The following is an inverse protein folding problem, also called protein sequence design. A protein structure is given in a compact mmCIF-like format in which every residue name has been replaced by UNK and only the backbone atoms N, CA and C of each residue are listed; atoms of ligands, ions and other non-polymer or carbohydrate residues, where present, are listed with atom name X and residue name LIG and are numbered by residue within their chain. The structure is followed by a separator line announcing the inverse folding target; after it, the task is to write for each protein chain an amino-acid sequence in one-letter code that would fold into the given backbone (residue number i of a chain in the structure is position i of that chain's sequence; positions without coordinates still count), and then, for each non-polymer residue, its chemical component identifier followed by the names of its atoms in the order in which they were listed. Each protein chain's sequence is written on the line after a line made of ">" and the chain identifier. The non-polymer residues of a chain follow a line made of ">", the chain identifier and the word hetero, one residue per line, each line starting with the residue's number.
data_IF_474350484385
#
_entry.id   IF_474350484385
#
_cell.length_a   1.000
_cell.length_b   1.000
_cell.length_c   1.000
_cell.angle_alpha   90.00
_cell.angle_beta   90.00
_cell.angle_gamma   90.00
#
_symmetry.space_group_name_H-M   'P 1'
#
loop_
_entity.id
_entity.type
_entity.pdbx_description
1 polymer ?
#
# COMPACT_ATOMS: atom_id res chain seq x y z
N UNK A 1 -10.11 -20.71 -10.29
CA UNK A 1 -10.35 -20.42 -9.16
C UNK A 1 -9.86 -18.37 -8.88
N UNK A 2 -10.81 -17.38 -8.92
CA UNK A 2 -9.58 -16.38 -8.79
C UNK A 2 -9.27 -16.08 -7.26
N UNK A 3 -7.92 -16.26 -7.58
CA UNK A 3 -7.33 -16.31 -6.25
C UNK A 3 -7.76 -14.65 -5.76
N UNK A 4 -8.25 -14.27 -4.69
CA UNK A 4 -8.49 -12.81 -4.32
C UNK A 4 -7.42 -12.21 -4.01
N UNK A 5 -6.87 -11.29 -4.23
CA UNK A 5 -6.26 -10.31 -3.55
C UNK A 5 -5.83 -10.45 -1.92
N UNK A 6 -4.65 -10.38 -1.41
CA UNK A 6 -4.46 -10.48 -0.36
C UNK A 6 -3.96 -9.49 0.47
N UNK A 7 -4.01 -9.06 1.48
CA UNK A 7 -3.35 -8.13 2.67
C UNK A 7 -1.61 -8.26 2.14
N UNK A 8 -1.10 -9.21 2.33
CA UNK A 8 -0.01 -9.88 2.10
C UNK A 8 0.67 -9.28 0.72
N UNK A 9 -0.32 -9.82 -0.21
CA UNK A 9 0.46 -9.23 -1.90
C UNK A 9 0.01 -7.62 -2.04
N UNK A 10 -0.66 -6.85 -1.18
CA UNK A 10 -0.33 -5.97 -1.09
C UNK A 10 0.65 -4.85 -0.48
N UNK A 11 1.22 -5.50 0.23
CA UNK A 11 2.07 -5.00 1.35
C UNK A 11 3.69 -5.48 0.56
N UNK A 12 3.11 -6.52 -0.06
CA UNK A 12 4.43 -6.90 -0.85
C UNK A 12 4.93 -5.68 -2.02
N UNK A 13 3.75 -5.66 -2.72
CA UNK A 13 3.74 -4.81 -3.97
C UNK A 13 4.20 -3.42 -3.69
N UNK A 14 3.74 -3.19 -2.44
CA UNK A 14 4.32 -1.50 -1.96
C UNK A 14 5.51 -1.76 -1.61
N UNK A 15 5.59 -2.16 -0.46
CA UNK A 15 7.09 -2.41 -0.14
C UNK A 15 8.23 -2.52 -1.50
N UNK A 16 8.41 -3.30 -2.04
CA UNK A 16 8.86 -3.61 -2.96
C UNK A 16 9.24 -2.65 -4.68
N UNK A 17 8.22 -1.85 -4.72
CA UNK A 17 8.19 -0.97 -5.43
C UNK A 17 8.50 0.16 -4.32
N UNK A 18 8.74 0.35 -3.30
CA UNK A 18 8.72 1.53 -2.63
C UNK A 18 10.63 1.36 -2.45
N UNK A 19 11.08 0.05 -2.20
CA UNK A 19 12.14 -0.19 -2.38
C UNK A 19 13.41 -0.10 -3.31
N UNK A 20 12.12 -0.49 -4.46
CA UNK A 20 12.99 -0.14 -5.94
C UNK A 20 13.09 1.44 -6.26
N UNK A 21 12.78 2.26 -5.86
CA UNK A 21 12.58 3.68 -5.64
C UNK A 21 13.46 4.19 -4.22
N UNK A 22 14.56 3.62 -3.52
CA UNK A 22 15.13 3.74 -2.65
C UNK A 22 14.49 4.17 -1.29
N UNK A 23 13.51 4.39 -1.28
CA UNK A 23 12.28 4.07 0.02
C UNK A 23 12.64 3.16 0.80
N UNK A 24 13.34 3.24 1.88
CA UNK A 24 13.06 2.36 2.98
C UNK A 24 11.63 2.38 4.13
N UNK A 25 11.01 1.50 3.85
CA UNK A 25 9.95 1.66 5.63
C UNK A 25 9.86 0.05 5.92
N UNK A 26 9.25 0.18 7.28
CA UNK A 26 9.16 -0.83 7.97
C UNK A 26 8.33 -1.59 7.74
N UNK A 27 8.12 -2.86 7.08
CA UNK A 27 7.31 -3.73 6.82
C UNK A 27 5.64 -3.45 7.53
N UNK A 28 5.99 -3.89 8.95
CA UNK A 28 4.83 -3.62 10.50
C UNK A 28 4.25 -2.72 9.98
N UNK A 29 4.70 -1.82 9.97
CA UNK A 29 4.09 -0.17 10.00
C UNK A 29 2.99 -0.36 8.70
N UNK A 30 3.65 -0.36 7.51
CA UNK A 30 2.88 -0.44 6.27
C UNK A 30 1.59 -1.72 6.47
N UNK A 31 1.92 -3.10 7.15
CA UNK A 31 1.04 -3.67 7.75
C UNK A 31 -0.38 -3.02 8.26
N UNK A 32 0.06 -2.58 9.37
CA UNK A 32 -0.76 -2.22 10.57
C UNK A 32 -1.56 -0.66 9.79
N UNK A 33 -1.11 -0.05 8.96
CA UNK A 33 -2.04 0.98 7.88
C UNK A 33 -2.76 0.12 7.01
N UNK A 34 -2.39 -0.43 6.27
CA UNK A 34 -3.23 -1.22 4.92
C UNK A 34 -4.16 -1.65 5.73
N UNK A 35 -3.87 -2.54 7.02
CA UNK A 35 -5.37 -3.14 7.90
C UNK A 35 -6.47 -2.54 8.30
N UNK A 36 -6.10 -0.98 8.62
CA UNK A 36 -6.58 0.27 9.45
C UNK A 36 -7.62 0.13 8.34
N UNK A 37 -7.10 1.07 7.33
CA UNK A 37 -7.56 1.65 5.59
C UNK A 37 -8.30 0.52 5.16
N UNK A 38 -8.35 -0.66 5.27
CA UNK A 38 -8.64 -1.60 4.80
C UNK A 38 -10.55 -1.72 5.30
N UNK A 39 -10.16 -1.56 7.16
CA UNK A 39 -11.49 -1.59 7.59
C UNK A 39 -12.19 -0.34 7.96
N UNK A 40 -11.61 0.71 7.62
CA UNK A 40 -12.36 2.08 7.25
C UNK A 40 -13.58 1.61 5.89
N UNK A 41 -12.41 1.27 5.09
CA UNK A 41 -12.98 0.94 3.61
C UNK A 41 -14.45 -0.02 3.76
N UNK A 42 -14.13 -1.11 4.43
CA UNK A 42 -15.17 -1.82 4.87
C UNK A 42 -16.22 -1.16 5.54
N UNK A 43 -16.11 -0.85 6.86
CA UNK A 43 -17.12 0.15 7.52
C UNK A 43 -18.20 1.27 6.29
N UNK A 44 -17.05 2.05 5.53
CA UNK A 44 -18.10 2.68 4.52
C UNK A 44 -18.86 2.51 3.64
N UNK A 45 -18.24 1.25 3.08
CA UNK A 45 -19.33 -0.12 2.29
C UNK A 45 -20.53 -0.88 2.61
N UNK A 46 -20.25 -0.80 4.21
CA UNK A 46 -20.94 -1.83 4.90
C UNK A 46 -20.72 -2.94 4.29
N UNK A 47 -19.55 -3.50 4.07
CA UNK A 47 -19.50 -5.03 3.85
C UNK A 47 -18.21 -5.43 4.91
N UNK A 48 -17.54 -6.54 4.80
CA UNK A 48 -16.44 -6.49 5.62
C UNK A 48 -15.12 -6.78 4.58
N UNK A 49 -14.05 -6.82 5.08
CA UNK A 49 -12.53 -6.74 5.12
C UNK A 49 -12.52 -7.64 3.87
N UNK A 50 -12.58 -9.01 3.90
CA UNK A 50 -12.64 -9.98 2.79
C UNK A 50 -13.18 -9.53 1.34
N UNK A 51 -14.70 -8.87 1.70
CA UNK A 51 -15.19 -8.50 -0.08
C UNK A 51 -14.88 -7.49 -0.49
N UNK A 52 -13.70 -6.84 0.53
CA UNK A 52 -12.94 -5.52 0.02
C UNK A 52 -12.12 -6.15 -1.27
N UNK A 53 -11.17 -6.97 -0.43
CA UNK A 53 -10.05 -7.83 -0.91
C UNK A 53 -10.69 -8.34 -2.41
N UNK A 54 -11.96 -8.95 -2.14
CA UNK A 54 -11.93 -9.77 -3.22
C UNK A 54 -12.85 -9.04 -4.57
N UNK A 55 -13.78 -7.60 -4.11
CA UNK A 55 -14.34 -7.20 -4.89
C UNK A 55 -13.93 -6.24 -5.93
N UNK A 56 -13.18 -5.54 -4.54
CA UNK A 56 -12.59 -4.27 -5.04
C UNK A 56 -10.88 -3.94 -5.19
N UNK A 57 -10.26 -4.77 -4.20
CA UNK A 57 -8.82 -4.87 -4.45
C UNK A 57 -8.10 -5.32 -5.77
N UNK A 58 -6.73 -4.77 -6.60
CA UNK A 58 -6.04 -5.77 -7.53
C UNK A 58 -5.13 -5.75 -7.34
N UNK A 59 -4.50 -6.54 -7.91
CA UNK A 59 -3.10 -7.53 -7.63
C UNK A 59 -2.14 -6.18 -7.70
N UNK A 60 -2.30 -4.96 -8.68
CA UNK A 60 -1.30 -4.10 -8.60
C UNK A 60 -1.68 -3.13 -7.60
N UNK A 61 -2.58 -3.04 -6.58
CA UNK A 61 -2.93 -1.78 -5.79
C UNK A 61 -1.76 -1.40 -5.23
N UNK A 62 -1.39 -2.54 -4.80
CA UNK A 62 -0.10 -1.93 -4.09
C UNK A 62 1.21 -1.44 -4.61
N UNK A 63 1.39 -1.82 -5.90
CA UNK A 63 2.23 -0.91 -6.58
C UNK A 63 1.80 0.38 -6.90
N UNK A 64 0.57 0.35 -7.29
CA UNK A 64 0.41 1.55 -7.60
C UNK A 64 -0.03 2.72 -6.69
N UNK A 65 -0.87 2.10 -5.11
CA UNK A 65 -0.80 3.09 -4.59
C UNK A 65 0.94 3.56 -3.70
N UNK A 66 2.17 2.83 -4.13
CA UNK A 66 3.77 3.05 -3.76
C UNK A 66 4.19 4.03 -4.57
N UNK A 67 3.74 3.87 -5.71
CA UNK A 67 3.87 4.32 -7.09
C UNK A 67 3.05 6.58 -6.82
N UNK A 68 2.46 6.62 -6.26
CA UNK A 68 1.74 7.71 -5.73
C UNK A 68 2.55 8.25 -4.24
N UNK A 69 2.95 7.39 -3.23
CA UNK A 69 3.60 7.77 -2.39
C UNK A 69 5.14 8.13 -3.16
N UNK A 70 5.90 7.69 -4.24
CA UNK A 70 6.89 7.98 -4.55
C UNK A 70 6.46 9.48 -4.77
N UNK A 71 5.78 9.89 -5.87
CA UNK A 71 5.33 10.67 -6.73
C UNK A 71 5.30 12.45 -5.64
N UNK A 72 4.79 11.65 -4.61
CA UNK A 72 4.20 12.77 -3.49
C UNK A 72 5.50 13.66 -2.84
N UNK A 73 6.59 11.89 -2.51
CA UNK A 73 7.40 12.12 -1.82
C UNK A 73 8.70 13.45 -2.84
N UNK A 74 8.99 13.05 -4.21
CA UNK A 74 9.05 14.02 -4.55
C UNK A 74 9.56 15.27 -4.81
N UNK A 75 7.60 15.26 -5.18
CA UNK A 75 7.05 16.68 -5.10
C UNK A 75 6.96 17.74 -4.21
N UNK A 76 7.23 16.91 -2.66
CA UNK A 76 7.43 17.84 -1.32
C UNK A 76 8.61 18.09 -0.83
N UNK A 77 9.39 17.30 -1.52
CA UNK A 77 10.79 17.02 -1.15
C UNK A 77 11.60 16.66 -0.06
N UNK A 78 10.98 15.92 0.23
CA UNK A 78 11.14 15.06 1.58
C UNK A 78 12.30 14.04 1.52
N UNK A 79 12.73 14.31 0.53
CA UNK A 79 13.95 13.36 0.66
C UNK A 79 15.17 14.33 0.50
N UNK A 80 14.96 15.15 0.99
CA UNK A 80 16.55 16.16 1.71
C UNK A 80 17.54 15.24 2.07
N UNK A 81 18.34 14.23 1.70
CA UNK A 81 19.52 13.45 2.02
C UNK A 81 20.43 14.82 2.55
N UNK A 82 20.23 15.05 3.63
CA UNK A 82 21.93 16.06 4.20
C UNK A 82 22.99 14.86 2.91
N UNK A 83 23.59 15.97 2.28
CA UNK A 83 25.22 15.75 1.68
C UNK A 83 25.78 15.94 2.55
N UNK A 84 26.22 14.56 3.05
CA UNK A 84 27.72 13.97 4.26
C UNK A 84 27.99 13.28 4.13
#
# INVERSE_FOLDING_TARGET
>A
MTTGTSIIDLVDGFVATLREHGVQIEREAVEAEVAERLADIAERLGVGVPVVLRDYASVEWGRQMALAVVAQIRDDHLLDVAPR
#
